data_IF_540204592221
#
_entry.id   IF_540204592221
#
_cell.length_a   1.000
_cell.length_b   1.000
_cell.length_c   1.000
_cell.angle_alpha   90.00
_cell.angle_beta   90.00
_cell.angle_gamma   90.00
#
_symmetry.space_group_name_H-M   'P 1'
#
loop_
_entity.id
_entity.type
_entity.pdbx_description
1 polymer ?
#
# COMPACT_ATOMS: atom_id res chain seq x y z
N UNK A 1 20.51 2.72 -5.13
CA UNK A 1 20.41 1.65 -6.23
C UNK A 1 21.50 0.78 -6.53
N UNK A 2 21.07 -0.67 -6.41
CA UNK A 2 21.69 -1.99 -6.66
C UNK A 2 21.48 -2.38 -7.90
N UNK A 3 21.62 -2.96 -8.82
CA UNK A 3 21.65 -3.77 -9.82
C UNK A 3 21.98 -4.93 -10.58
N UNK A 4 21.29 -5.86 -11.18
CA UNK A 4 21.74 -6.99 -11.41
C UNK A 4 21.22 -6.98 -13.13
N UNK A 5 21.91 -7.01 -14.16
CA UNK A 5 21.18 -7.25 -15.15
C UNK A 5 21.91 -9.10 -15.74
N UNK A 6 20.88 -9.50 -16.28
CA UNK A 6 21.40 -11.06 -17.32
C UNK A 6 20.56 -10.59 -18.75
N UNK A 7 21.47 -10.81 -19.96
CA UNK A 7 21.07 -10.74 -20.40
C UNK A 7 20.47 -11.77 -21.03
N UNK A 8 19.34 -12.10 -22.18
CA UNK A 8 18.60 -13.39 -22.54
C UNK A 8 18.88 -13.70 -23.98
N UNK A 9 18.21 -12.60 -24.37
CA UNK A 9 17.90 -12.74 -25.75
C UNK A 9 18.47 -11.60 -26.68
N UNK A 10 19.74 -11.04 -27.61
CA UNK A 10 20.18 -9.70 -28.37
C UNK A 10 20.88 -9.28 -26.96
N UNK A 11 20.27 -7.92 -27.38
CA UNK A 11 20.60 -7.37 -25.95
C UNK A 11 20.01 -6.53 -24.78
N UNK A 12 18.50 -7.34 -24.95
CA UNK A 12 17.47 -7.37 -23.95
C UNK A 12 17.71 -8.27 -23.08
N UNK A 13 17.23 -8.51 -21.51
CA UNK A 13 17.34 -9.46 -20.76
C UNK A 13 16.37 -9.07 -19.77
N UNK A 14 16.95 -9.81 -18.57
CA UNK A 14 16.48 -8.91 -17.20
C UNK A 14 16.86 -8.24 -16.48
N UNK A 15 16.19 -7.28 -15.52
CA UNK A 15 17.22 -6.06 -14.49
C UNK A 15 16.51 -6.30 -13.42
N UNK A 16 17.17 -6.70 -12.34
CA UNK A 16 16.87 -6.84 -10.92
C UNK A 16 17.61 -5.61 -10.06
N UNK A 17 16.62 -4.88 -9.30
CA UNK A 17 17.29 -3.89 -9.03
C UNK A 17 16.31 -3.56 -7.61
N UNK A 18 17.41 -3.40 -6.35
CA UNK A 18 16.69 -2.93 -5.20
C UNK A 18 17.20 -1.56 -4.46
N UNK A 19 16.70 -1.39 -3.80
CA UNK A 19 16.64 0.15 -2.60
C UNK A 19 15.81 0.18 -2.01
N UNK A 20 16.24 1.09 -0.95
CA UNK A 20 15.69 1.67 0.28
C UNK A 20 14.37 2.55 0.21
N UNK A 21 13.34 2.77 0.42
CA UNK A 21 12.57 3.67 0.45
C UNK A 21 11.18 3.53 1.11
N UNK A 22 10.21 4.39 1.42
CA UNK A 22 8.69 4.00 2.04
C UNK A 22 9.21 3.20 3.44
N UNK A 23 10.84 3.65 4.53
CA UNK A 23 10.81 2.52 5.76
C UNK A 23 10.84 1.18 4.63
N UNK A 24 11.28 0.90 3.84
CA UNK A 24 11.37 -0.59 3.70
C UNK A 24 12.30 -1.01 2.45
N UNK A 25 12.45 -2.07 1.91
CA UNK A 25 13.03 -2.86 0.94
C UNK A 25 12.09 -2.74 -0.53
N UNK A 26 12.93 -2.08 -1.39
CA UNK A 26 11.93 -2.08 -2.71
C UNK A 26 12.85 -3.20 -3.55
N UNK A 27 12.35 -4.20 -4.38
CA UNK A 27 12.93 -4.84 -5.05
C UNK A 27 12.00 -5.00 -6.72
N UNK A 28 12.41 -4.69 -8.15
CA UNK A 28 12.39 -4.37 -8.86
C UNK A 28 12.82 -5.37 -9.70
N UNK A 29 11.83 -6.19 -10.96
CA UNK A 29 12.40 -6.77 -12.17
C UNK A 29 11.49 -6.14 -13.33
N UNK A 30 12.56 -5.72 -14.38
CA UNK A 30 12.00 -5.42 -15.39
C UNK A 30 12.66 -6.62 -16.30
N UNK A 31 11.43 -6.90 -17.00
CA UNK A 31 12.10 -8.00 -18.55
C UNK A 31 11.97 -7.44 -20.23
N UNK A 32 12.31 -8.11 -20.75
CA UNK A 32 12.98 -7.98 -22.50
C UNK A 32 13.08 -6.15 -22.83
N UNK A 33 14.21 -5.63 -22.05
CA UNK A 33 14.69 -4.49 -22.47
C UNK A 33 16.06 -4.66 -22.62
N UNK A 34 16.74 -3.72 -23.12
CA UNK A 34 18.13 -3.68 -22.83
C UNK A 34 18.21 -3.20 -21.26
N UNK A 35 20.00 -3.21 -21.35
CA UNK A 35 20.38 -2.78 -19.48
C UNK A 35 20.00 -1.15 -19.61
N UNK A 36 20.53 -0.39 -20.33
CA UNK A 36 20.54 0.94 -20.76
C UNK A 36 18.98 1.57 -20.14
N UNK A 37 17.91 1.20 -20.97
CA UNK A 37 16.40 1.13 -20.80
C UNK A 37 15.69 0.85 -19.55
N UNK A 38 16.23 -0.07 -19.32
CA UNK A 38 15.49 -0.77 -17.80
C UNK A 38 16.01 0.20 -16.85
N UNK A 39 17.78 0.52 -16.54
CA UNK A 39 18.32 1.01 -15.50
C UNK A 39 17.59 2.82 -15.72
N UNK A 40 16.99 3.21 -17.11
CA UNK A 40 16.25 4.49 -16.88
C UNK A 40 14.73 4.16 -15.97
N UNK A 41 14.15 3.08 -16.25
CA UNK A 41 12.90 2.81 -15.48
C UNK A 41 13.00 2.67 -14.54
N UNK A 42 14.04 2.08 -13.97
CA UNK A 42 14.12 2.29 -12.19
C UNK A 42 14.49 3.63 -11.95
N UNK A 43 15.19 4.35 -12.28
CA UNK A 43 15.13 5.87 -11.69
C UNK A 43 14.32 6.25 -12.19
N UNK A 44 12.80 6.39 -13.09
CA UNK A 44 11.91 6.94 -12.73
C UNK A 44 11.18 6.89 -12.00
N UNK A 45 11.25 5.31 -11.65
CA UNK A 45 10.21 4.76 -10.41
C UNK A 45 10.82 5.42 -9.17
N UNK A 46 12.56 4.89 -8.69
CA UNK A 46 12.67 5.72 -7.37
C UNK A 46 12.48 7.27 -7.23
N UNK A 47 12.82 8.13 -8.54
CA UNK A 47 12.03 9.27 -8.24
C UNK A 47 10.94 9.48 -7.67
N UNK A 48 9.85 8.86 -8.66
CA UNK A 48 8.26 8.80 -7.95
C UNK A 48 8.06 8.35 -6.70
N UNK A 49 8.94 7.52 -6.54
CA UNK A 49 8.78 7.32 -4.82
C UNK A 49 9.12 8.26 -3.86
N UNK A 50 10.64 8.87 -4.24
CA UNK A 50 10.83 9.91 -3.33
C UNK A 50 9.47 11.29 -3.08
N UNK A 51 8.72 11.49 -4.53
CA UNK A 51 8.12 12.49 -4.79
C UNK A 51 7.07 12.03 -3.80
N UNK A 52 6.27 10.86 -4.07
CA UNK A 52 5.27 10.83 -2.81
C UNK A 52 5.40 10.62 -1.51
N UNK A 53 7.03 10.55 -1.25
CA UNK A 53 6.84 10.30 0.45
C UNK A 53 7.24 11.78 0.80
N UNK A 54 7.99 12.73 -0.02
CA UNK A 54 7.66 14.13 0.27
C UNK A 54 6.17 14.64 0.15
N UNK A 55 5.20 14.24 -0.02
CA UNK A 55 3.73 14.49 -0.19
C UNK A 55 3.10 13.75 1.29
N UNK A 56 3.44 12.34 1.45
CA UNK A 56 2.61 11.67 2.38
C UNK A 56 3.62 11.17 3.46
N UNK A 57 4.48 11.69 3.90
CA UNK A 57 5.64 10.89 4.77
C UNK A 57 5.17 11.52 6.12
N UNK A 58 4.34 11.02 6.92
CA UNK A 58 4.39 11.77 8.40
C UNK A 58 5.63 12.00 9.08
N UNK A 59 6.07 11.43 9.05
CA UNK A 59 7.43 11.79 9.54
C UNK A 59 8.91 12.36 9.26
N UNK A 60 8.56 12.99 7.65
CA UNK A 60 9.52 14.05 7.24
C UNK A 60 8.91 15.38 7.92
N UNK A 61 9.36 16.17 8.23
CA UNK A 61 9.12 17.75 8.61
C UNK A 61 8.97 18.38 7.56
N UNK A 62 9.59 18.08 6.22
CA UNK A 62 9.85 18.47 4.78
C UNK A 62 8.31 18.35 3.82
N UNK A 63 7.66 17.44 4.35
CA UNK A 63 6.54 16.55 3.94
C UNK A 63 5.28 17.62 3.84
N UNK A 64 4.19 17.32 2.93
CA UNK A 64 3.21 17.90 3.26
C UNK A 64 2.29 17.47 4.04
N UNK A 65 2.11 16.08 4.26
CA UNK A 65 1.48 15.45 5.51
C UNK A 65 1.42 15.56 7.30
N UNK A 66 3.13 15.76 6.78
CA UNK A 66 3.65 16.56 8.57
C UNK A 66 3.26 18.23 8.67
N UNK A 67 3.44 18.68 7.80
CA UNK A 67 3.00 20.08 8.07
C UNK A 67 1.20 20.25 7.95
N UNK A 68 0.88 19.32 7.35
CA UNK A 68 -0.94 19.38 7.55
C UNK A 68 -0.80 18.77 9.24
N UNK A 69 -0.38 17.84 9.44
CA UNK A 69 -0.62 17.73 10.45
C UNK A 69 -0.41 18.53 12.04
N UNK A 70 0.60 19.24 11.92
CA UNK A 70 0.52 19.96 12.77
C UNK A 70 -0.20 21.35 12.73
N UNK A 71 -0.51 22.00 11.54
CA UNK A 71 -1.41 22.80 11.87
C UNK A 71 -2.62 23.13 11.49
N UNK A 72 -3.16 21.47 10.90
CA UNK A 72 -4.72 21.79 10.40
C UNK A 72 -5.82 21.73 11.20
N UNK A 73 -5.17 21.72 12.85
CA UNK A 73 -6.03 21.82 13.84
C UNK A 73 -6.35 23.41 13.80
N UNK A 74 -5.66 24.41 13.74
CA UNK A 74 -5.44 25.46 13.76
C UNK A 74 -6.36 26.20 12.99
N UNK A 75 -6.34 26.35 11.97
CA UNK A 75 -7.07 27.21 10.23
C UNK A 75 -6.92 25.84 9.73
N UNK A 76 -8.11 25.93 8.48
CA UNK A 76 -7.88 25.38 6.99
C UNK A 76 -6.36 25.15 6.36
N UNK A 77 -5.80 24.40 6.25
CA UNK A 77 -4.48 24.57 5.28
C UNK A 77 -4.93 24.08 3.88
N UNK A 78 -4.41 24.49 3.04
CA UNK A 78 -4.01 24.52 1.35
C UNK A 78 -3.18 23.29 1.21
N UNK A 79 -3.45 22.21 0.56
CA UNK A 79 -2.83 21.28 0.54
C UNK A 79 -3.05 20.95 -1.59
N UNK A 80 -1.82 20.16 -1.81
CA UNK A 80 -1.20 19.65 -3.24
C UNK A 80 -2.74 19.27 -3.64
N UNK A 81 -3.19 19.44 -4.75
CA UNK A 81 -4.35 18.55 -5.53
C UNK A 81 -3.85 17.11 -5.16
N UNK A 82 -3.00 16.42 -5.27
CA UNK A 82 -2.86 15.00 -5.14
C UNK A 82 -2.65 14.41 -3.91
N UNK A 83 -2.31 15.14 -2.67
CA UNK A 83 -2.57 14.96 -1.38
C UNK A 83 -4.48 15.04 -1.18
N UNK A 84 -5.01 16.50 -1.41
CA UNK A 84 -6.38 16.18 -1.21
C UNK A 84 -6.85 15.06 -1.81
N UNK A 85 -6.44 14.66 -2.86
CA UNK A 85 -7.07 13.00 -4.13
C UNK A 85 -7.07 12.13 -3.03
N UNK A 86 -6.20 12.14 -2.26
CA UNK A 86 -5.28 10.96 -1.67
C UNK A 86 -6.38 10.78 -0.52
N UNK A 87 -6.65 12.05 0.28
CA UNK A 87 -7.13 12.14 1.75
C UNK A 87 -9.05 11.55 1.27
N UNK A 88 -9.28 12.34 0.23
CA UNK A 88 -10.81 12.05 -0.58
C UNK A 88 -11.01 10.82 -0.78
N UNK A 89 -9.92 9.83 -1.61
CA UNK A 89 -10.09 8.56 -1.48
C UNK A 89 -10.25 7.60 -0.31
N UNK A 90 -8.81 8.34 0.69
CA UNK A 90 -9.81 7.43 2.09
C UNK A 90 -10.42 7.63 2.80
N UNK A 91 -11.48 8.72 2.68
CA UNK A 91 -12.71 9.37 3.19
C UNK A 91 -13.54 8.10 2.39
N UNK A 92 -13.29 7.83 1.11
CA UNK A 92 -13.96 7.17 0.49
C UNK A 92 -14.28 5.50 1.03
N UNK A 93 -12.92 4.96 1.10
CA UNK A 93 -12.63 3.53 1.51
C UNK A 93 -13.19 3.61 3.09
N UNK A 94 -12.43 4.37 3.75
CA UNK A 94 -13.58 4.62 5.37
C UNK A 94 -14.50 4.11 5.30
N UNK A 95 -15.53 4.70 4.33
CA UNK A 95 -16.81 4.77 4.30
C UNK A 95 -17.28 3.15 3.72
N UNK A 96 -16.83 2.56 2.53
CA UNK A 96 -16.53 1.24 1.96
C UNK A 96 -16.23 -0.21 2.62
N UNK A 97 -15.04 0.08 3.57
CA UNK A 97 -14.89 -0.55 4.96
C UNK A 97 -15.73 -0.96 6.21
N UNK A 98 -16.52 -0.23 6.38
CA UNK A 98 -17.01 0.09 7.36
C UNK A 98 -16.28 0.41 8.64
N UNK A 99 -15.55 1.18 8.51
CA UNK A 99 -14.84 2.11 9.49
C UNK A 99 -13.67 1.15 9.62
N UNK A 100 -13.39 0.04 9.22
CA UNK A 100 -12.10 -0.93 9.36
C UNK A 100 -10.78 -0.42 8.98
N UNK A 101 -10.76 0.74 7.82
CA UNK A 101 -10.00 1.89 7.28
C UNK A 101 -9.96 2.64 8.09
N UNK A 102 -8.78 3.34 8.64
CA UNK A 102 -8.77 4.58 9.29
C UNK A 102 -7.19 5.37 9.48
N UNK A 103 -7.39 6.21 8.46
CA UNK A 103 -6.41 6.99 8.10
C UNK A 103 -5.97 8.27 10.14
N UNK A 104 -6.83 8.51 10.75
CA UNK A 104 -6.83 9.16 11.77
C UNK A 104 -6.50 7.95 12.68
N UNK A 105 -5.78 6.83 12.23
CA UNK A 105 -5.47 5.93 13.60
C UNK A 105 -5.11 6.02 14.85
N UNK A 106 -3.86 7.01 14.58
CA UNK A 106 -3.15 7.97 15.43
C UNK A 106 -2.99 9.01 16.42
N UNK A 107 -4.53 9.29 16.07
CA UNK A 107 -4.92 10.72 16.47
C UNK A 107 -5.05 10.11 18.31
N UNK A 108 -5.28 10.89 18.93
CA UNK A 108 -5.22 10.83 20.11
C UNK A 108 -6.43 9.96 20.85
N UNK A 109 -6.02 9.23 21.48
CA UNK A 109 -6.96 7.93 21.70
C UNK A 109 -8.10 8.29 22.55
N UNK A 110 -8.65 9.29 22.94
CA UNK A 110 -9.82 10.18 23.77
C UNK A 110 -10.71 10.29 22.51
N UNK A 111 -10.28 10.60 21.69
CA UNK A 111 -10.92 11.40 20.55
C UNK A 111 -11.95 10.27 19.46
N UNK A 112 -13.30 10.17 19.50
CA UNK A 112 -13.99 8.98 18.86
C UNK A 112 -14.25 10.15 16.90
N UNK A 113 -14.96 8.96 16.51
CA UNK A 113 -15.71 9.82 15.22
C UNK A 113 -14.16 10.61 14.57
N UNK A 114 -12.85 10.27 14.64
CA UNK A 114 -12.21 10.98 14.47
C UNK A 114 -12.35 11.30 12.34
N UNK A 115 -12.45 10.43 12.30
CA UNK A 115 -12.97 10.92 10.23
C UNK A 115 -13.88 11.86 9.99
N UNK A 116 -15.10 11.64 11.16
CA UNK A 116 -16.00 13.12 10.74
C UNK A 116 -15.31 14.10 11.43
N UNK A 117 -13.96 14.50 11.96
CA UNK A 117 -13.53 15.45 12.14
C UNK A 117 -12.74 16.38 11.27
N UNK A 118 -12.44 15.28 10.13
CA UNK A 118 -11.79 15.74 9.33
C UNK A 118 -13.30 16.86 8.32
N UNK A 119 -12.47 18.27 8.03
CA UNK A 119 -13.43 18.75 6.99
C UNK A 119 -12.36 19.26 5.89
N UNK A 120 -12.88 18.75 4.68
CA UNK A 120 -12.33 19.27 3.36
C UNK A 120 -13.08 20.10 2.38
N UNK A 121 -12.53 20.83 1.61
CA UNK A 121 -12.91 22.04 0.87
C UNK A 121 -12.42 21.66 -0.33
N UNK A 122 -13.30 20.82 -1.29
CA UNK A 122 -13.52 20.91 -2.95
C UNK A 122 -12.71 21.86 -3.88
N UNK A 123 -13.10 23.15 -3.45
CA UNK A 123 -13.05 23.96 -4.05
C UNK A 123 -11.65 24.75 -3.56
N UNK A 124 -12.04 25.15 -2.54
CA UNK A 124 -10.08 25.89 -2.00
C UNK A 124 -8.56 24.80 -2.00
N UNK A 125 -9.23 23.42 -2.18
CA UNK A 125 -8.43 22.37 -1.61
C UNK A 125 -7.76 22.48 -0.11
N UNK A 126 -8.64 22.61 0.61
CA UNK A 126 -7.98 22.60 1.62
C UNK A 126 -8.87 21.32 2.93
N UNK A 127 -8.09 21.58 4.10
CA UNK A 127 -8.28 20.51 4.94
C UNK A 127 -8.04 20.92 6.54
N UNK A 128 -8.74 20.68 6.74
CA UNK A 128 -9.18 21.49 8.61
C UNK A 128 -9.74 20.28 9.64
N UNK A 129 -8.68 20.17 10.58
CA UNK A 129 -9.48 19.43 11.92
C UNK A 129 -10.20 20.34 12.87
N UNK A 130 -11.22 19.77 13.34
CA UNK A 130 -12.30 20.28 13.89
C UNK A 130 -11.88 20.29 15.25
N UNK A 131 -11.13 19.23 16.06
CA UNK A 131 -10.02 18.83 17.01
C UNK A 131 -8.86 19.01 17.33
N UNK A 132 -8.08 19.54 18.03
CA UNK A 132 -7.04 19.04 18.25
C UNK A 132 -6.30 17.77 18.78
N UNK A 133 -5.54 17.15 18.08
CA UNK A 133 -4.85 15.55 18.71
C UNK A 133 -5.23 14.87 17.33
N UNK A 134 -5.93 15.35 16.35
CA UNK A 134 -6.10 14.50 14.94
C UNK A 134 -4.99 14.36 14.16
N UNK A 135 -4.57 13.24 14.14
CA UNK A 135 -3.01 12.93 12.96
C UNK A 135 -3.67 11.86 11.98
N UNK A 136 -3.23 12.52 10.89
CA UNK A 136 -3.11 11.60 9.85
C UNK A 136 -2.22 10.54 9.76
N UNK A 137 -2.37 9.49 9.15
CA UNK A 137 -1.34 8.37 8.87
C UNK A 137 -1.64 7.44 8.03
N UNK A 138 -1.00 7.62 6.83
CA UNK A 138 -1.03 7.16 5.06
C UNK A 138 -0.30 6.01 4.85
N UNK A 139 0.31 5.19 6.30
CA UNK A 139 0.87 4.27 5.81
C UNK A 139 0.11 2.98 4.94
N UNK A 140 -1.05 3.00 5.73
CA UNK A 140 -2.39 1.65 4.95
C UNK A 140 -2.85 1.78 3.94
N UNK A 141 -2.11 2.58 2.88
CA UNK A 141 -2.64 3.54 1.78
C UNK A 141 -1.57 3.60 0.75
N UNK A 142 -0.68 3.74 1.42
CA UNK A 142 0.45 5.09 0.41
C UNK A 142 1.25 3.85 -0.40
N UNK A 143 1.40 2.55 -0.19
CA UNK A 143 2.35 1.93 -0.97
C UNK A 143 1.30 1.55 -1.90
N UNK A 144 0.35 0.89 -1.85
CA UNK A 144 -0.57 0.70 -2.65
C UNK A 144 -0.57 1.47 -3.93
N UNK A 145 -1.16 3.24 -3.89
CA UNK A 145 -1.19 4.60 -4.41
C UNK A 145 0.51 4.32 -4.88
N UNK A 146 1.27 4.37 -4.91
CA UNK A 146 2.93 4.20 -5.39
C UNK A 146 2.54 3.07 -6.39
N UNK A 147 2.34 1.71 -6.06
CA UNK A 147 2.16 0.60 -7.05
C UNK A 147 1.53 1.39 -8.21
N UNK A 148 0.00 2.17 -7.81
CA UNK A 148 -0.46 2.73 -8.91
C UNK A 148 -0.07 3.09 -10.12
N UNK A 149 1.09 4.17 -9.40
CA UNK A 149 2.16 5.36 -10.03
C UNK A 149 2.62 4.62 -10.56
N UNK A 150 3.42 3.51 -10.41
CA UNK A 150 4.46 3.12 -11.06
C UNK A 150 3.77 2.02 -12.35
N UNK A 151 2.81 1.87 -11.85
CA UNK A 151 2.40 1.08 -13.27
C UNK A 151 1.97 1.79 -14.45
N UNK A 152 1.55 3.05 -13.88
CA UNK A 152 1.37 4.34 -15.03
C UNK A 152 3.04 4.57 -15.74
N UNK A 153 3.71 4.77 -15.21
CA UNK A 153 5.48 4.24 -15.45
C UNK A 153 5.75 3.67 -16.28
N UNK A 154 5.57 2.82 -16.33
CA UNK A 154 5.70 0.70 -16.44
C UNK A 154 4.93 0.96 -18.51
N UNK A 155 3.36 1.56 -18.16
CA UNK A 155 3.08 1.39 -18.94
C UNK A 155 3.27 2.59 -20.73
N UNK A 156 3.22 3.89 -19.69
CA UNK A 156 4.04 4.55 -20.58
C UNK A 156 5.54 4.36 -21.30
N UNK A 157 6.13 3.65 -20.70
CA UNK A 157 7.44 2.83 -21.13
C UNK A 157 7.25 1.92 -22.17
N UNK A 158 6.26 1.48 -21.94
CA UNK A 158 5.86 0.15 -22.69
C UNK A 158 6.68 -0.99 -22.50
N UNK A 159 6.29 -1.35 -21.15
CA UNK A 159 6.96 -2.45 -20.14
C UNK A 159 5.50 -3.44 -20.12
N UNK A 160 5.71 -4.60 -21.01
CA UNK A 160 5.14 -5.93 -21.12
C UNK A 160 5.17 -6.85 -20.01
N UNK A 161 6.32 -6.94 -18.94
CA UNK A 161 6.77 -7.99 -18.26
C UNK A 161 7.35 -7.12 -17.19
N UNK A 162 7.02 -7.20 -15.75
CA UNK A 162 7.59 -6.87 -14.65
C UNK A 162 7.17 -7.31 -13.63
N UNK A 163 7.88 -6.79 -12.29
CA UNK A 163 7.36 -7.21 -11.02
C UNK A 163 7.85 -5.94 -10.07
N UNK A 164 7.26 -5.51 -9.12
CA UNK A 164 7.61 -4.71 -8.26
C UNK A 164 6.96 -4.78 -7.16
N UNK A 165 8.17 -4.99 -6.08
CA UNK A 165 7.42 -5.14 -4.94
C UNK A 165 8.42 -4.55 -3.90
N UNK A 166 7.35 -4.33 -2.48
CA UNK A 166 7.26 -2.90 -1.44
C UNK A 166 7.53 -3.84 -0.04
N UNK A 167 8.53 -4.07 0.00
CA UNK A 167 8.58 -4.52 1.88
C UNK A 167 7.33 -5.87 1.50
N UNK A 168 8.21 -7.04 0.88
CA UNK A 168 6.64 -7.94 0.93
C UNK A 168 5.75 -7.91 1.02
N UNK A 169 4.65 -6.89 1.31
CA UNK A 169 3.35 -6.13 1.63
C UNK A 169 2.66 -5.80 0.60
N UNK A 170 3.07 -5.11 -0.39
CA UNK A 170 2.85 -4.82 -1.46
C UNK A 170 3.35 -5.14 -3.38
N UNK A 171 2.54 -5.90 -3.86
CA UNK A 171 3.37 -6.35 -5.40
C UNK A 171 2.57 -6.02 -6.16
N UNK A 172 2.85 -5.43 -7.27
CA UNK A 172 2.28 -5.15 -8.41
C UNK A 172 3.15 -6.01 -9.71
N UNK A 173 2.58 -6.95 -10.48
CA UNK A 173 2.62 -8.25 -11.24
C UNK A 173 2.53 -7.58 -12.57
N UNK A 174 3.42 -7.36 -13.73
CA UNK A 174 2.50 -6.91 -14.73
C UNK A 174 3.07 -8.22 -15.61
N UNK A 175 1.84 -8.61 -16.75
CA UNK A 175 2.65 -9.55 -17.86
C UNK A 175 2.97 -11.12 -16.91
N UNK A 176 4.17 -11.32 -17.66
CA UNK A 176 4.87 -12.77 -17.20
C UNK A 176 5.85 -12.79 -16.88
N UNK A 177 6.57 -13.40 -15.80
CA UNK A 177 7.85 -14.29 -15.58
C UNK A 177 8.43 -14.78 -16.67
N UNK A 178 10.27 -14.55 -17.14
CA UNK A 178 10.70 -14.81 -18.06
C UNK A 178 10.67 -16.19 -18.58
N UNK A 179 10.07 -16.92 -17.86
CA UNK A 179 10.27 -18.79 -17.99
C UNK A 179 8.72 -19.29 -17.92
N UNK A 180 7.33 -18.22 -17.75
CA UNK A 180 6.41 -18.77 -16.92
C UNK A 180 5.67 -17.80 -17.68
N UNK A 181 4.13 -18.66 -17.28
CA UNK A 181 2.58 -18.21 -17.44
C UNK A 181 2.67 -16.87 -16.03
N UNK A 182 2.51 -15.49 -16.01
CA UNK A 182 2.60 -14.47 -14.80
C UNK A 182 3.36 -14.71 -13.75
N UNK A 183 3.31 -14.02 -12.33
CA UNK A 183 4.07 -14.39 -11.90
C UNK A 183 3.98 -15.39 -10.58
N UNK A 184 4.47 -15.87 -10.22
CA UNK A 184 4.11 -16.97 -9.26
C UNK A 184 5.02 -16.18 -7.70
N UNK A 185 3.94 -15.98 -6.57
CA UNK A 185 4.35 -15.52 -5.69
C UNK A 185 3.60 -16.37 -4.14
N UNK A 186 4.45 -16.58 -3.67
CA UNK A 186 4.47 -17.44 -2.44
C UNK A 186 3.55 -16.59 -0.96
N UNK A 187 2.58 -16.94 -0.66
CA UNK A 187 1.74 -16.35 0.47
C UNK A 187 1.79 -16.90 1.82
N UNK A 188 2.04 -16.22 2.52
CA UNK A 188 2.53 -16.03 4.02
C UNK A 188 3.93 -16.58 4.35
N UNK A 189 4.62 -16.11 5.72
CA UNK A 189 5.49 -15.86 6.60
C UNK A 189 5.94 -17.66 6.47
N UNK A 190 7.62 -17.44 6.46
CA UNK A 190 8.29 -18.58 6.14
C UNK A 190 8.03 -19.44 7.73
N UNK A 191 7.78 -18.86 8.68
CA UNK A 191 7.28 -19.24 10.13
C UNK A 191 5.88 -19.86 10.50
N UNK A 192 5.21 -19.54 9.64
CA UNK A 192 4.14 -20.74 9.57
C UNK A 192 4.22 -21.98 8.77
N UNK A 193 4.14 -22.97 9.84
CA UNK A 193 4.12 -24.25 9.83
C UNK A 193 2.80 -25.29 9.00
N UNK A 194 2.73 -24.49 7.77
CA UNK A 194 1.56 -24.73 6.95
C UNK A 194 2.50 -25.70 5.79
N UNK A 195 1.68 -27.04 5.88
CA UNK A 195 2.46 -28.20 5.06
C UNK A 195 1.41 -28.15 3.56
N UNK A 196 0.86 -26.80 3.31
CA UNK A 196 0.23 -26.49 2.01
C UNK A 196 1.38 -25.06 1.62
N UNK A 197 1.57 -25.60 -0.04
CA UNK A 197 2.48 -24.42 -0.61
C UNK A 197 0.92 -23.56 -1.29
N UNK A 198 1.39 -22.51 -0.31
CA UNK A 198 0.25 -21.08 -0.64
C UNK A 198 0.95 -20.14 -1.94
N UNK A 199 0.81 -20.89 -2.79
CA UNK A 199 1.18 -19.96 -4.07
C UNK A 199 0.02 -18.87 -4.83
N UNK A 200 0.18 -17.83 -5.30
CA UNK A 200 -0.77 -17.43 -6.41
C UNK A 200 -0.03 -17.03 -7.32
N UNK A 201 -0.27 -16.97 -8.73
CA UNK A 201 0.07 -16.77 -9.61
C UNK A 201 -0.64 -14.97 -9.93
N UNK A 202 -0.03 -14.15 -10.19
CA UNK A 202 -0.43 -12.78 -10.39
C UNK A 202 -0.27 -12.63 -11.84
N UNK A 203 -0.89 -11.59 -12.98
CA UNK A 203 -0.95 -11.16 -13.93
C UNK A 203 -1.86 -9.63 -13.92
N UNK A 204 -0.99 -8.78 -14.45
CA UNK A 204 -1.96 -7.39 -14.26
C UNK A 204 -2.48 -7.03 -13.20
N UNK A 205 -2.35 -7.21 -12.11
CA UNK A 205 -2.83 -7.27 -10.62
C UNK A 205 -1.90 -7.15 -9.66
N UNK A 206 -2.66 -6.39 -8.80
CA UNK A 206 -1.57 -6.12 -7.29
C UNK A 206 -2.18 -6.67 -6.14
N UNK A 207 -1.05 -7.58 -5.63
CA UNK A 207 -1.63 -8.34 -3.89
C UNK A 207 -0.61 -7.61 -2.85
N UNK A 208 -1.87 -7.33 -1.77
CA UNK A 208 -1.24 -6.23 -0.66
C UNK A 208 -1.65 -7.34 0.54
N UNK A 209 -0.92 -7.51 1.43
CA UNK A 209 -0.87 -8.28 2.54
C UNK A 209 -0.70 -6.97 3.54
N UNK A 210 -1.88 -7.88 4.73
CA UNK A 210 -1.89 -7.12 6.83
C UNK A 210 -1.86 -8.18 7.19
N UNK A 211 -0.81 -7.76 8.11
CA UNK A 211 -0.46 -9.12 9.54
C UNK A 211 0.55 -9.09 10.08
N UNK A 212 0.43 -9.89 11.15
CA UNK A 212 1.22 -10.07 12.42
C UNK A 212 2.16 -10.94 12.11
N UNK A 213 3.58 -10.80 12.01
CA UNK A 213 4.46 -12.25 11.88
C UNK A 213 4.70 -12.76 13.60
N UNK A 214 4.39 -11.95 14.56
CA UNK A 214 4.67 -12.76 16.16
C UNK A 214 3.67 -12.15 16.89
N UNK A 215 3.31 -13.55 17.40
CA UNK A 215 2.11 -13.14 18.14
C UNK A 215 1.54 -12.12 19.12
N UNK A 216 2.96 -11.28 19.71
CA UNK A 216 2.88 -10.34 20.74
C UNK A 216 3.05 -8.87 19.71
N UNK A 217 2.86 -9.04 18.64
CA UNK A 217 3.11 -8.03 17.56
C UNK A 217 2.09 -7.21 17.53
N UNK A 218 2.29 -5.87 18.10
CA UNK A 218 0.92 -4.50 18.36
C UNK A 218 1.69 -3.34 16.72
N UNK A 219 0.63 -3.77 16.27
CA UNK A 219 1.19 -3.13 14.41
C UNK A 219 -0.19 -2.62 14.13
N UNK A 220 -0.96 -3.02 14.43
CA UNK A 220 -2.57 -2.83 13.74
C UNK A 220 -3.53 -2.36 14.97
N UNK A 221 -3.84 -1.80 14.67
CA UNK A 221 -5.20 -1.32 15.51
C UNK A 221 -6.54 -1.26 15.00
N UNK A 222 -7.61 -1.63 15.98
CA UNK A 222 -8.78 -1.88 15.48
C UNK A 222 -9.36 -0.21 15.11
N UNK A 223 -9.98 0.49 14.54
CA UNK A 223 -10.36 1.72 14.60
C UNK A 223 -10.98 1.97 15.58
N UNK A 224 -12.29 1.48 15.73
CA UNK A 224 -13.52 1.77 16.68
C UNK A 224 -12.90 1.38 18.05
N UNK A 225 -12.37 0.05 18.39
CA UNK A 225 -11.95 -0.17 19.49
C UNK A 225 -10.74 0.31 20.49
N UNK A 226 -9.90 1.13 19.56
CA UNK A 226 -9.01 0.94 19.54
C UNK A 226 -7.87 0.21 19.99
N UNK A 227 -8.19 -1.31 19.84
CA UNK A 227 -7.34 -2.23 20.68
C UNK A 227 -6.44 -2.65 19.78
N UNK A 228 -4.98 -3.35 19.95
CA UNK A 228 -4.43 -3.37 19.09
C UNK A 228 -4.71 -5.41 18.81
N UNK A 229 -4.74 -5.46 17.18
CA UNK A 229 -5.02 -6.92 16.95
C UNK A 229 -3.65 -7.55 17.23
N UNK A 230 -3.87 -8.75 18.10
CA UNK A 230 -2.40 -9.57 18.18
C UNK A 230 -2.99 -11.18 17.71
N UNK A 231 -1.96 -11.89 17.63
CA UNK A 231 -2.36 -13.34 17.32
C UNK A 231 -1.23 -13.39 15.92
N UNK A 232 -0.37 -14.59 15.11
CA UNK A 232 -0.22 -14.70 14.36
C UNK A 232 -1.36 -14.77 13.42
N UNK A 233 -1.77 -14.07 12.21
CA UNK A 233 -2.57 -13.80 11.26
C UNK A 233 -2.15 -13.04 10.11
N UNK A 234 -2.08 -13.27 8.94
CA UNK A 234 -2.33 -12.75 7.54
C UNK A 234 -3.34 -12.40 7.00
N UNK A 235 -3.75 -11.54 6.08
CA UNK A 235 -5.15 -11.10 5.21
C UNK A 235 -4.40 -10.38 3.85
N UNK A 236 -4.78 -11.16 2.76
CA UNK A 236 -4.31 -10.79 1.18
C UNK A 236 -4.94 -11.02 0.79
N UNK A 237 -4.74 -9.97 -0.23
CA UNK A 237 -5.90 -9.23 -1.05
C UNK A 237 -5.81 -9.07 -2.01
N UNK A 238 -6.10 -9.54 -3.74
CA UNK A 238 -5.47 -9.28 -5.01
C UNK A 238 -6.77 -8.17 -5.51
N UNK A 239 -5.91 -6.98 -6.10
CA UNK A 239 -7.12 -6.38 -6.76
C UNK A 239 -6.21 -5.87 -8.30
N UNK A 240 -7.01 -4.69 -8.67
CA UNK A 240 -6.57 -4.46 -9.96
C UNK A 240 -5.86 -2.75 -9.54
N UNK A 241 -6.18 -2.19 -8.27
CA UNK A 241 -5.79 -1.08 -7.83
C UNK A 241 -5.08 -1.58 -6.71
N UNK A 242 -3.81 -0.81 -6.74
CA UNK A 242 -2.62 -0.80 -5.06
C UNK A 242 -3.28 -0.04 -3.97
N UNK A 243 -4.23 1.09 -4.07
CA UNK A 243 -4.50 1.84 -3.18
C UNK A 243 -5.80 1.51 -2.57
N UNK A 244 -6.96 0.57 -3.02
CA UNK A 244 -7.80 -0.45 -2.66
C UNK A 244 -7.79 -1.42 -2.06
N UNK A 245 -6.83 -2.12 -2.77
CA UNK A 245 -5.52 -3.49 -2.18
C UNK A 245 -5.56 -3.19 -0.88
N UNK A 246 -4.55 -2.33 -0.70
CA UNK A 246 -3.86 -1.76 0.60
C UNK A 246 -4.98 -1.17 2.28
N UNK A 247 -6.28 -0.75 1.30
CA UNK A 247 -7.03 -0.18 2.61
C UNK A 247 -7.77 -1.23 2.95
N UNK A 248 -8.12 -2.54 1.90
CA UNK A 248 -8.65 -3.76 2.05
C UNK A 248 -8.33 -4.60 2.65
N UNK A 249 -6.81 -5.00 2.72
CA UNK A 249 -6.18 -5.77 3.56
C UNK A 249 -6.19 -5.19 5.32
N UNK A 250 -5.92 -4.06 5.44
CA UNK A 250 -5.67 -3.33 6.56
C UNK A 250 -7.36 -3.66 6.99
N UNK A 251 -8.40 -3.08 6.33
CA UNK A 251 -9.66 -3.63 6.93
C UNK A 251 -10.32 -5.04 7.56
N UNK A 252 -9.69 -5.91 6.09
CA UNK A 252 -10.13 -7.30 6.47
C UNK A 252 -9.48 -7.39 7.52
N UNK A 253 -8.41 -7.00 8.06
CA UNK A 253 -7.57 -7.49 9.23
C UNK A 253 -8.19 -7.34 10.12
N UNK A 254 -8.73 -6.16 10.46
CA UNK A 254 -9.12 -5.76 11.23
C UNK A 254 -10.57 -6.31 11.72
N UNK A 255 -11.41 -6.40 10.90
CA UNK A 255 -13.00 -6.73 10.71
C UNK A 255 -13.41 -8.27 11.44
N UNK A 256 -14.25 -7.94 12.15
CA UNK A 256 -15.22 -9.10 12.31
C UNK A 256 -15.67 -9.41 11.34
N UNK A 257 -16.37 -11.04 11.64
CA UNK A 257 -17.00 -11.91 10.46
C UNK A 257 -17.66 -10.80 9.98
N UNK A 258 -18.61 -10.22 10.49
CA UNK A 258 -20.39 -9.49 9.69
C UNK A 258 -19.29 -8.29 9.38
N UNK A 259 -18.23 -7.35 9.31
CA UNK A 259 -18.12 -6.27 8.76
C UNK A 259 -17.23 -6.82 7.19
N UNK A 260 -16.64 -7.90 7.36
CA UNK A 260 -15.95 -8.58 6.64
C UNK A 260 -16.54 -8.89 5.21
N UNK A 261 -18.49 -9.98 5.98
CA UNK A 261 -18.77 -10.20 4.89
C UNK A 261 -19.86 -8.57 4.07
N UNK A 262 -20.02 -7.48 4.72
CA UNK A 262 -20.32 -6.57 3.98
C UNK A 262 -19.68 -5.61 3.39
N UNK A 263 -17.53 -5.83 3.67
CA UNK A 263 -17.01 -5.22 2.68
C UNK A 263 -16.76 -5.85 1.47
N UNK A 264 -16.76 -7.23 1.32
CA UNK A 264 -16.70 -7.89 0.35
C UNK A 264 -18.11 -7.82 -0.52
N UNK A 265 -18.71 -7.49 -0.20
CA UNK A 265 -19.87 -7.65 -1.04
C UNK A 265 -20.03 -6.17 -1.88
N UNK A 266 -19.32 -5.31 -1.61
CA UNK A 266 -19.31 -4.34 -2.16
C UNK A 266 -18.28 -4.11 -3.38
N UNK A 267 -16.86 -5.29 -2.87
CA UNK A 267 -15.75 -5.66 -4.11
C UNK A 267 -15.59 -6.63 -4.61
N UNK A 268 -15.12 -7.17 -5.87
CA UNK A 268 -14.73 -8.00 -6.47
C UNK A 268 -13.15 -8.77 -6.13
N UNK A 269 -13.09 -9.39 -5.04
CA UNK A 269 -12.39 -10.01 -4.28
C UNK A 269 -11.64 -10.92 -4.43
N UNK A 270 -10.66 -11.55 -4.62
CA UNK A 270 -10.12 -12.74 -4.31
C UNK A 270 -9.36 -12.51 -2.61
N UNK A 271 -9.98 -12.92 -1.58
CA UNK A 271 -9.17 -12.59 -0.42
C UNK A 271 -8.55 -14.04 -0.17
N UNK A 272 -7.73 -14.32 0.85
CA UNK A 272 -6.89 -15.35 1.00
C UNK A 272 -6.49 -14.69 2.50
N UNK A 273 -7.55 -15.73 3.49
CA UNK A 273 -6.67 -15.55 5.19
C UNK A 273 -6.09 -17.00 5.19
N UNK A 274 -5.09 -16.54 5.98
CA UNK A 274 -3.74 -17.67 6.82
C UNK A 274 -4.05 -17.06 8.45
N UNK A 275 -4.78 -18.74 8.87
CA UNK A 275 -4.36 -18.25 10.13
C UNK A 275 -3.71 -19.31 10.78
N UNK A 276 -2.66 -19.11 11.90
CA UNK A 276 -1.96 -19.95 12.88
C UNK A 276 -3.05 -20.60 13.73
N UNK A 277 -3.54 -21.75 13.93
CA UNK A 277 -4.02 -22.92 15.03
C UNK A 277 -2.94 -22.16 16.09
N UNK A 278 -3.54 -21.34 17.15
CA UNK A 278 -2.33 -21.86 18.47
C UNK A 278 -2.86 -23.17 19.00
#
# INVERSE_FOLDING_TARGET
MQNIFKQLHGEKGVLYSWYEAMHTRIDLIICNKTKEESILITQLIEKEIQRIEKVSNRFDETSELFKLNQTAHIKPVSVSDELYSILSDCCDLHVQTCQCFDITIQSVPQLTNRMGKLIMDDIQKTVYFTRKGISLDLCGYIKGYALDCIRKILETNHISDALINLGNSSILAIGNQPLGQGWKIELGSPNFNATIDKSIILKNEILTTSGNKRAKQKHIKHPITNQWITGIREVSVVTSTGKEGEALSTALFVATEQERLKTVSYTHLRAHETKANL
#
